data_IF_491429217583
#
_entry.id   IF_491429217583
#
_cell.length_a   1.000
_cell.length_b   1.000
_cell.length_c   1.000
_cell.angle_alpha   90.00
_cell.angle_beta   90.00
_cell.angle_gamma   90.00
#
_symmetry.space_group_name_H-M   'P 1'
#
loop_
_entity.id
_entity.type
_entity.pdbx_description
1 polymer ?
#
# COMPACT_ATOMS: atom_id res chain seq x y z
N UNK A 1 -1.01 -5.51 -9.62
CA UNK A 1 -1.75 -4.49 -9.23
C UNK A 1 -1.75 -4.62 -7.44
N UNK A 2 -1.50 -3.62 -6.62
CA UNK A 2 -1.66 -3.65 -5.50
C UNK A 2 -2.90 -3.53 -4.44
N UNK A 3 -3.45 -3.60 -3.90
CA UNK A 3 -4.82 -2.92 -3.20
C UNK A 3 -5.09 -3.19 -2.11
N UNK A 4 -5.99 -3.24 -1.04
CA UNK A 4 -6.30 -3.16 0.09
C UNK A 4 -7.61 -2.99 0.93
N UNK A 5 -8.22 -3.84 1.55
CA UNK A 5 -9.18 -3.97 2.52
C UNK A 5 -9.38 -2.64 3.52
N UNK A 6 -8.01 -2.12 3.81
CA UNK A 6 -8.08 -1.00 4.77
C UNK A 6 -7.39 0.14 4.38
N UNK A 7 -8.29 1.43 5.18
CA UNK A 7 -7.81 2.88 4.64
C UNK A 7 -6.51 3.21 5.52
N UNK A 8 -6.24 2.88 6.76
CA UNK A 8 -4.61 3.20 6.86
C UNK A 8 -3.29 2.75 6.09
N UNK A 9 -3.55 1.88 5.50
CA UNK A 9 -2.63 0.48 4.32
C UNK A 9 -2.61 1.67 2.64
N UNK A 10 -4.35 1.89 2.66
CA UNK A 10 -4.42 2.28 1.36
C UNK A 10 -3.48 3.54 1.24
N UNK A 11 -3.36 4.71 2.79
CA UNK A 11 -2.79 6.06 2.94
C UNK A 11 -1.23 5.88 2.92
N UNK A 12 -0.91 4.34 3.32
CA UNK A 12 0.64 4.10 3.13
C UNK A 12 0.74 4.15 1.84
N UNK A 13 0.01 3.40 0.80
CA UNK A 13 0.01 3.35 -0.66
C UNK A 13 -0.02 4.61 -1.22
N UNK A 14 -0.87 5.48 -1.30
CA UNK A 14 -0.43 7.02 -1.83
C UNK A 14 0.43 7.63 -1.44
N UNK A 15 0.85 7.84 0.09
CA UNK A 15 2.10 8.72 0.57
C UNK A 15 3.18 7.89 0.68
N UNK A 16 3.54 6.76 0.33
CA UNK A 16 4.87 6.37 -0.60
C UNK A 16 4.84 5.55 -2.12
N UNK A 17 3.77 6.27 -2.66
CA UNK A 17 3.68 6.16 -4.33
C UNK A 17 4.88 6.97 -4.44
N UNK A 18 5.48 6.25 -5.76
CA UNK A 18 6.58 6.85 -7.03
C UNK A 18 5.94 8.11 -7.73
N UNK A 19 6.19 9.44 -7.66
CA UNK A 19 5.38 10.69 -8.59
C UNK A 19 5.50 11.55 -7.85
N UNK A 20 5.11 12.67 -8.54
CA UNK A 20 4.93 14.16 -8.59
C UNK A 20 3.80 14.72 -8.10
N UNK A 21 2.62 13.62 -8.94
CA UNK A 21 1.54 14.24 -8.80
C UNK A 21 0.62 14.29 -7.15
N UNK A 22 -0.31 14.40 -7.14
CA UNK A 22 -1.02 14.82 -5.88
C UNK A 22 -1.52 13.16 -5.41
N UNK A 23 -1.59 12.76 -4.26
CA UNK A 23 -1.96 11.51 -3.94
C UNK A 23 -3.19 10.86 -3.93
N UNK A 24 -3.65 9.48 -4.34
CA UNK A 24 -5.11 9.51 -4.71
C UNK A 24 -5.75 8.23 -3.90
N UNK A 25 -6.80 7.64 -3.54
CA UNK A 25 -6.75 6.81 -3.04
C UNK A 25 -8.16 6.64 -3.77
N UNK A 26 -8.23 5.03 -4.39
CA UNK A 26 -9.72 4.95 -5.23
C UNK A 26 -10.12 3.57 -4.52
N UNK A 27 -11.13 3.44 -4.45
CA UNK A 27 -12.04 2.25 -4.60
C UNK A 27 -12.46 1.37 -5.91
N UNK A 28 -12.00 0.42 -5.74
CA UNK A 28 -11.90 -0.59 -6.77
C UNK A 28 -12.50 -1.61 -6.63
N UNK A 29 -12.58 -2.35 -7.90
CA UNK A 29 -13.26 -3.84 -7.68
C UNK A 29 -12.57 -4.65 -8.24
N UNK A 30 -11.95 -5.86 -8.24
CA UNK A 30 -11.19 -6.96 -8.89
C UNK A 30 -11.93 -7.15 -10.12
N UNK A 31 -11.38 -7.20 -10.94
CA UNK A 31 -11.87 -8.14 -12.50
C UNK A 31 -11.42 -9.67 -12.77
N UNK A 32 -10.87 -10.07 -11.88
CA UNK A 32 -10.33 -11.29 -11.76
C UNK A 32 -10.06 -11.73 -10.19
N UNK A 33 -8.61 -12.66 -10.40
CA UNK A 33 -8.47 -13.68 -9.04
C UNK A 33 -7.35 -12.69 -8.43
N UNK A 34 -7.41 -12.79 -7.15
CA UNK A 34 -7.04 -12.25 -6.28
C UNK A 34 -6.11 -13.11 -5.11
N UNK A 35 -5.25 -12.96 -4.61
CA UNK A 35 -4.35 -13.36 -3.70
C UNK A 35 -3.45 -12.10 -2.48
N UNK A 36 -3.33 -12.96 -1.52
CA UNK A 36 -2.82 -12.24 -0.40
C UNK A 36 -1.38 -11.32 -0.91
N UNK A 37 -0.98 -10.30 -0.20
CA UNK A 37 -0.25 -9.82 -0.91
C UNK A 37 1.57 -10.22 -0.07
N UNK A 38 1.89 -10.87 -0.78
CA UNK A 38 3.44 -11.36 0.02
C UNK A 38 4.16 -10.48 1.01
N UNK A 39 4.55 -9.51 0.67
CA UNK A 39 5.24 -8.47 1.01
C UNK A 39 4.41 -7.79 2.72
N UNK A 40 3.27 -8.21 2.54
CA UNK A 40 2.88 -7.86 3.83
C UNK A 40 1.84 -9.05 5.15
N UNK A 41 1.60 -9.97 4.44
CA UNK A 41 1.06 -11.52 4.95
C UNK A 41 2.08 -12.10 5.66
N UNK A 42 1.77 -12.76 6.48
CA UNK A 42 2.29 -13.38 7.56
C UNK A 42 4.19 -12.64 7.49
N UNK A 43 4.02 -11.41 7.44
CA UNK A 43 5.98 -11.30 7.98
C UNK A 43 6.33 -10.71 8.82
N UNK A 44 5.37 -9.54 9.69
CA UNK A 44 5.32 -8.46 11.29
C UNK A 44 4.61 -9.05 11.87
N UNK A 45 3.27 -9.82 11.41
CA UNK A 45 2.14 -10.35 12.36
C UNK A 45 1.37 -11.36 11.28
N UNK A 46 1.37 -12.19 12.18
CA UNK A 46 0.60 -13.22 11.43
C UNK A 46 -0.91 -12.79 10.90
N UNK A 47 -1.10 -13.41 9.62
CA UNK A 47 -2.09 -13.69 9.05
C UNK A 47 -2.16 -12.22 8.37
N UNK A 48 -3.14 -11.68 7.63
CA UNK A 48 -3.02 -10.13 7.06
C UNK A 48 -4.19 -9.61 7.23
N UNK A 49 -3.53 -9.01 8.63
CA UNK A 49 -4.23 -7.71 9.75
C UNK A 49 -4.56 -6.60 8.81
N UNK A 50 -3.97 -6.17 7.57
CA UNK A 50 -4.40 -5.00 6.98
C UNK A 50 -4.60 -5.46 5.61
N UNK A 51 -5.47 -6.60 5.55
CA UNK A 51 -6.62 -7.13 4.32
C UNK A 51 -5.62 -6.46 2.88
N UNK A 52 -4.46 -6.46 3.08
CA UNK A 52 -3.41 -5.98 1.90
C UNK A 52 -3.72 -7.35 1.13
N UNK A 53 -3.66 -7.33 -0.26
CA UNK A 53 -4.06 -8.13 -1.86
C UNK A 53 -2.88 -7.61 -3.02
N UNK A 54 -2.85 -8.28 -3.71
CA UNK A 54 -2.34 -8.23 -5.19
C UNK A 54 -3.47 -9.11 -6.68
N UNK A 55 -3.55 -8.63 -7.40
CA UNK A 55 -4.14 -9.11 -8.99
C UNK A 55 -3.36 -8.65 -9.74
N UNK A 56 -3.28 -9.89 -10.78
CA UNK A 56 -2.55 -10.17 -12.31
C UNK A 56 -3.40 -9.37 -13.43
N UNK A 57 -4.83 -9.72 -13.01
CA UNK A 57 -5.83 -8.77 -13.58
C UNK A 57 -5.94 -7.46 -12.94
N UNK A 58 -6.68 -6.50 -14.31
CA UNK A 58 -7.43 -5.72 -13.99
C UNK A 58 -8.03 -5.09 -12.70
N UNK A 59 -8.03 -3.86 -11.78
CA UNK A 59 -8.78 -3.35 -11.30
C UNK A 59 -9.47 -2.19 -12.17
N UNK A 60 -11.16 -2.68 -11.33
CA UNK A 60 -11.75 -0.82 -11.80
C UNK A 60 -12.50 -0.32 -11.35
N UNK A 61 -11.96 1.00 -11.52
CA UNK A 61 -12.38 2.07 -10.25
C UNK A 61 -13.66 2.22 -10.11
N UNK A 62 -14.44 2.50 -9.26
CA UNK A 62 -15.40 2.66 -8.98
C UNK A 62 -15.76 3.91 -8.04
N UNK A 63 -14.85 4.50 -6.98
CA UNK A 63 -14.79 5.69 -6.71
C UNK A 63 -13.36 6.03 -6.55
N UNK A 64 -13.39 7.24 -6.41
CA UNK A 64 -12.42 8.19 -5.31
C UNK A 64 -12.79 8.43 -4.01
N UNK A 65 -11.60 8.15 -3.07
CA UNK A 65 -11.99 8.52 -1.80
C UNK A 65 -11.48 9.75 -1.38
N UNK A 66 -11.84 11.10 -1.46
CA UNK A 66 -11.67 12.21 -1.12
C UNK A 66 -11.33 12.98 0.37
N UNK A 67 -12.02 12.48 1.13
CA UNK A 67 -12.05 12.32 2.69
C UNK A 67 -11.12 11.45 3.19
N UNK A 68 -10.11 11.65 3.39
CA UNK A 68 -9.07 11.12 3.88
C UNK A 68 -8.02 11.81 4.66
N UNK A 69 -7.35 11.20 6.18
CA UNK A 69 -6.36 11.81 6.47
C UNK A 69 -4.89 11.40 6.99
N UNK A 70 -4.08 12.78 6.19
CA UNK A 70 -2.73 12.06 5.81
C UNK A 70 -1.98 11.86 7.07
N UNK A 71 -1.12 11.17 7.16
CA UNK A 71 -0.45 10.71 8.51
C UNK A 71 0.76 11.55 8.86
N UNK A 72 0.52 11.80 10.18
CA UNK A 72 1.63 12.94 10.39
C UNK A 72 2.86 13.41 10.01
N UNK A 73 3.54 13.92 9.77
CA UNK A 73 4.77 14.29 8.69
C UNK A 73 5.61 13.51 9.99
N UNK A 74 5.76 13.69 10.81
CA UNK A 74 6.68 12.90 11.60
C UNK A 74 6.74 11.53 11.06
N UNK A 75 5.38 10.89 11.26
CA UNK A 75 5.06 9.10 10.88
C UNK A 75 5.34 8.86 9.79
N UNK A 76 5.45 9.95 8.59
CA UNK A 76 5.61 9.70 7.30
C UNK A 76 7.25 9.83 6.80
N UNK A 77 8.24 10.38 7.82
CA UNK A 77 9.14 10.65 7.79
C UNK A 77 10.05 9.61 8.00
N UNK A 78 9.51 9.34 9.26
CA UNK A 78 10.42 8.09 10.20
C UNK A 78 10.18 6.58 9.33
N UNK A 79 8.70 6.66 8.38
CA UNK A 79 9.11 5.45 7.57
C UNK A 79 9.47 5.37 6.26
N UNK A 80 9.24 6.29 5.74
CA UNK A 80 10.67 6.83 4.56
C UNK A 80 11.88 6.59 4.83
N UNK A 81 12.41 6.98 5.79
CA UNK A 81 13.78 6.87 6.53
C UNK A 81 13.60 5.31 6.17
N UNK A 82 13.30 4.71 7.23
CA UNK A 82 13.26 3.17 7.31
C UNK A 82 13.04 2.43 6.35
N UNK A 83 12.48 2.73 5.17
CA UNK A 83 12.65 2.23 3.99
C UNK A 83 14.07 2.61 3.17
N UNK A 84 14.23 3.95 3.11
CA UNK A 84 15.81 4.04 2.65
C UNK A 84 17.34 3.16 3.34
N UNK A 85 16.90 3.11 4.66
CA UNK A 85 17.32 2.43 5.41
C UNK A 85 17.72 0.75 4.64
N UNK A 86 16.61 0.53 4.62
CA UNK A 86 16.16 -1.17 4.16
C UNK A 86 16.88 -1.46 2.39
N UNK A 87 17.02 -0.57 1.68
CA UNK A 87 17.18 -0.31 0.09
C UNK A 87 18.51 -0.25 0.59
N UNK A 88 19.21 0.57 1.13
CA UNK A 88 20.75 0.68 1.44
C UNK A 88 21.66 -0.62 2.03
N UNK A 89 20.84 -1.38 2.92
CA UNK A 89 21.10 -2.64 3.45
C UNK A 89 20.61 -3.82 2.13
N UNK A 90 20.21 -3.66 0.80
CA UNK A 90 20.04 -4.60 0.28
C UNK A 90 18.77 -5.88 1.07
N UNK A 91 17.90 -5.00 1.39
CA UNK A 91 16.99 -5.96 2.27
C UNK A 91 16.10 -6.00 1.96
N UNK A 92 15.31 -5.11 1.17
CA UNK A 92 14.07 -4.61 0.11
C UNK A 92 13.94 -5.65 -0.93
N UNK A 93 13.04 -6.61 -0.16
CA UNK A 93 12.37 -7.72 -1.33
C UNK A 93 11.34 -7.26 -1.40
N UNK A 94 10.92 -6.67 -2.34
CA UNK A 94 9.54 -6.68 -3.24
C UNK A 94 9.03 -7.70 -4.35
N UNK A 95 8.35 -8.66 -4.18
CA UNK A 95 7.90 -9.38 -5.00
C UNK A 95 7.15 -8.90 -5.94
#
# INVERSE_FOLDING_TARGET
MYFTGTLDAAIWGAELAGGSGTERIYVVEPTGAIEEDPNLTDKKFPGNPTLSYRSRDPLRVIAEVTKWQAHTAQRLREMKEGLARLNAEGAEIID
#
